data_IF_630028647382
#
_entry.id   IF_630028647382
#
_cell.length_a   1.000
_cell.length_b   1.000
_cell.length_c   1.000
_cell.angle_alpha   90.00
_cell.angle_beta   90.00
_cell.angle_gamma   90.00
#
_symmetry.space_group_name_H-M   'P 1'
#
loop_
_entity.id
_entity.type
_entity.pdbx_description
1 polymer ?
#
# COMPACT_ATOMS: atom_id res chain seq x y z
N UNK A 1 -25.86 11.76 -4.24
CA UNK A 1 -26.51 10.46 -2.92
C UNK A 1 -25.12 9.99 -3.34
N UNK A 2 -24.00 9.91 -1.52
CA UNK A 2 -23.25 8.67 -1.50
C UNK A 2 -23.68 7.22 -1.94
N UNK A 3 -23.02 6.49 -2.28
CA UNK A 3 -23.45 4.94 -2.92
C UNK A 3 -23.40 4.47 -1.62
N UNK A 4 -24.43 3.32 -1.07
CA UNK A 4 -24.26 2.02 -0.28
C UNK A 4 -22.70 2.16 0.32
N UNK A 5 -21.56 1.91 -0.46
CA UNK A 5 -20.66 1.18 0.23
C UNK A 5 -19.61 2.48 0.93
N UNK A 6 -20.03 4.16 0.58
CA UNK A 6 -19.34 5.06 1.06
C UNK A 6 -20.50 5.50 2.20
N UNK A 7 -21.86 5.17 2.55
CA UNK A 7 -22.19 5.49 3.80
C UNK A 7 -22.32 4.21 4.39
N UNK A 8 -21.99 3.01 4.06
CA UNK A 8 -21.84 1.79 5.38
C UNK A 8 -20.19 1.99 5.58
N UNK A 9 -18.93 2.87 4.86
CA UNK A 9 -17.58 2.27 4.70
C UNK A 9 -17.18 1.45 6.37
N UNK A 10 -17.86 2.50 7.30
CA UNK A 10 -17.21 2.45 8.79
C UNK A 10 -17.48 0.92 9.34
N UNK A 11 -18.87 0.36 8.82
CA UNK A 11 -19.31 -1.09 9.07
C UNK A 11 -18.54 -1.92 8.33
N UNK A 12 -18.26 -1.67 7.41
CA UNK A 12 -17.15 -2.64 6.56
C UNK A 12 -15.90 -2.51 7.09
N UNK A 13 -15.16 -1.55 7.32
CA UNK A 13 -13.80 -1.61 7.79
C UNK A 13 -14.13 -2.22 9.42
N UNK A 14 -14.94 -1.66 10.52
CA UNK A 14 -14.72 -2.41 11.59
C UNK A 14 -14.92 -3.68 11.05
N UNK A 15 -16.30 -4.45 10.52
CA UNK A 15 -15.93 -6.02 10.87
C UNK A 15 -14.58 -6.41 10.04
N UNK A 16 -14.25 -6.03 8.83
CA UNK A 16 -13.39 -5.86 8.67
C UNK A 16 -11.85 -6.63 9.64
N UNK A 17 -11.89 -5.32 10.22
CA UNK A 17 -10.63 -5.81 11.33
C UNK A 17 -10.90 -6.29 12.75
N UNK A 18 -12.33 -6.37 13.06
CA UNK A 18 -12.62 -8.31 13.81
C UNK A 18 -12.66 -8.97 13.59
N UNK A 19 -12.96 -8.81 12.29
CA UNK A 19 -12.76 -10.51 11.66
C UNK A 19 -10.68 -10.92 11.43
N UNK A 20 -10.13 -9.76 10.99
CA UNK A 20 -8.86 -9.87 11.03
C UNK A 20 -7.73 -9.93 11.72
N UNK A 21 -8.39 -8.99 12.80
CA UNK A 21 -6.76 -8.62 14.25
C UNK A 21 -6.01 -8.22 14.03
N UNK A 22 -5.23 -8.99 14.71
CA UNK A 22 -3.90 -8.48 14.50
C UNK A 22 -3.57 -9.20 13.40
N UNK A 23 -3.66 -10.34 12.81
CA UNK A 23 -3.38 -10.99 11.47
C UNK A 23 -3.58 -9.78 10.29
N UNK A 24 -3.76 -8.91 10.39
CA UNK A 24 -3.96 -7.47 9.23
C UNK A 24 -2.81 -7.40 8.85
N UNK A 25 -2.32 -7.15 10.28
CA UNK A 25 -0.76 -6.18 10.94
C UNK A 25 0.46 -7.24 10.79
N UNK A 26 0.51 -7.38 9.54
CA UNK A 26 1.69 -8.59 9.34
C UNK A 26 3.33 -7.59 9.49
N UNK A 27 4.24 -8.38 10.26
CA UNK A 27 5.64 -7.62 9.57
C UNK A 27 5.74 -7.22 8.66
N UNK A 28 6.03 -6.15 8.37
CA UNK A 28 6.13 -5.30 7.05
C UNK A 28 7.60 -4.58 6.67
N UNK A 29 8.36 -5.51 6.41
CA UNK A 29 10.21 -5.57 6.62
C UNK A 29 10.68 -4.65 5.98
N UNK A 30 9.43 -4.81 4.35
CA UNK A 30 10.34 -4.08 3.39
C UNK A 30 9.57 -2.47 3.50
N UNK A 31 8.85 -2.02 4.55
CA UNK A 31 8.58 -0.38 5.40
C UNK A 31 9.79 0.10 5.12
N UNK A 32 10.81 -0.08 6.15
CA UNK A 32 11.87 0.73 5.90
C UNK A 32 12.91 0.84 4.71
N UNK A 33 12.73 -0.78 4.38
CA UNK A 33 13.59 -0.63 3.07
C UNK A 33 12.95 0.34 1.73
N UNK A 34 11.87 0.58 2.00
CA UNK A 34 11.41 1.23 0.85
C UNK A 34 11.49 2.84 1.37
N UNK A 35 10.74 2.62 2.66
CA UNK A 35 10.84 4.09 3.48
C UNK A 35 12.13 4.83 4.55
N UNK A 36 13.20 4.62 4.09
CA UNK A 36 14.57 4.82 5.21
C UNK A 36 14.12 6.27 5.64
N UNK A 37 13.05 7.30 5.08
CA UNK A 37 13.15 8.71 5.35
C UNK A 37 12.20 8.65 7.28
N UNK A 38 11.67 7.46 7.53
CA UNK A 38 10.81 7.05 8.75
C UNK A 38 11.61 6.79 9.81
N UNK A 39 13.28 6.70 9.61
CA UNK A 39 13.92 6.00 10.29
C UNK A 39 14.50 7.47 11.34
N UNK A 40 15.27 7.23 12.26
CA UNK A 40 15.93 8.43 12.92
C UNK A 40 17.06 8.30 12.19
N UNK A 41 17.42 9.63 12.27
CA UNK A 41 18.67 10.51 11.52
C UNK A 41 19.83 9.29 11.55
N UNK A 42 20.40 8.96 12.96
CA UNK A 42 21.02 7.95 13.45
C UNK A 42 21.52 6.95 13.07
N UNK A 43 19.81 6.18 12.31
CA UNK A 43 19.74 4.50 12.15
C UNK A 43 20.20 5.03 10.47
N UNK A 44 19.76 5.55 9.98
CA UNK A 44 19.79 5.28 8.30
C UNK A 44 21.26 5.57 7.95
N UNK A 45 22.48 5.90 8.54
CA UNK A 45 23.78 5.20 8.65
C UNK A 45 24.00 4.05 8.57
N UNK A 46 23.66 3.52 9.43
CA UNK A 46 23.83 2.15 9.83
C UNK A 46 23.51 1.09 8.56
N UNK A 47 22.26 1.46 8.10
CA UNK A 47 21.63 0.65 6.94
C UNK A 47 22.53 0.99 5.75
N UNK A 48 22.86 2.46 5.46
CA UNK A 48 23.45 2.67 4.47
C UNK A 48 25.18 2.11 4.39
N UNK A 49 25.96 1.44 5.43
CA UNK A 49 26.96 0.65 5.82
C UNK A 49 26.29 -0.62 5.42
N UNK A 50 25.29 -1.41 6.07
CA UNK A 50 25.32 -2.32 5.64
C UNK A 50 25.22 -2.82 4.24
N UNK A 51 24.43 -1.85 3.23
CA UNK A 51 24.49 -1.93 1.58
C UNK A 51 25.71 -1.85 1.15
N UNK A 52 26.54 -1.25 1.72
CA UNK A 52 28.34 -1.03 1.12
C UNK A 52 28.82 -2.08 1.41
N UNK A 53 28.75 -3.27 2.24
CA UNK A 53 29.16 -4.43 3.23
C UNK A 53 29.01 -5.20 1.94
N UNK A 54 28.19 -4.97 1.65
CA UNK A 54 27.24 -6.31 0.43
C UNK A 54 27.54 -6.42 -1.14
N UNK A 55 29.02 -7.08 -1.13
CA UNK A 55 29.77 -6.49 -2.62
C UNK A 55 28.86 -6.81 -3.83
N UNK A 56 29.25 -6.13 -4.86
CA UNK A 56 28.72 -5.81 -6.06
C UNK A 56 28.98 -6.91 -6.60
N UNK A 57 28.13 -8.38 -6.69
CA UNK A 57 28.27 -9.20 -8.34
C UNK A 57 28.22 -8.71 -9.06
N UNK A 58 29.29 -8.49 -9.81
CA UNK A 58 29.77 -7.82 -11.11
C UNK A 58 28.97 -9.10 -12.07
N UNK A 59 27.76 -9.38 -12.45
CA UNK A 59 27.62 -9.72 -13.81
C UNK A 59 28.16 -9.42 -14.89
N UNK A 60 29.51 -10.86 -14.74
CA UNK A 60 30.11 -10.63 -16.67
C UNK A 60 29.41 -10.45 -17.83
N UNK A 61 29.26 -9.85 -18.57
CA UNK A 61 29.05 -9.98 -19.84
C UNK A 61 29.69 -10.99 -20.64
N UNK A 62 29.49 -11.92 -20.86
CA UNK A 62 29.24 -13.10 -21.85
C UNK A 62 28.21 -14.06 -21.92
N UNK A 63 27.02 -14.12 -23.14
CA UNK A 63 26.95 -15.33 -23.79
C UNK A 63 25.77 -15.25 -24.30
N UNK A 64 25.89 -14.44 -25.93
CA UNK A 64 24.81 -14.25 -26.11
C UNK A 64 23.02 -15.04 -26.02
N UNK A 65 22.26 -14.74 -26.33
CA UNK A 65 21.00 -15.35 -26.57
C UNK A 65 20.29 -14.39 -27.44
N UNK A 66 20.23 -14.50 -28.98
CA UNK A 66 19.94 -13.25 -29.63
C UNK A 66 18.37 -13.17 -29.85
N UNK A 67 18.25 -11.81 -30.41
CA UNK A 67 17.25 -11.25 -30.79
C UNK A 67 16.14 -12.17 -31.25
N UNK A 68 15.21 -11.83 -30.68
CA UNK A 68 13.99 -12.63 -31.19
C UNK A 68 12.74 -11.48 -30.97
N UNK A 69 12.35 -10.21 -31.20
CA UNK A 69 11.40 -9.41 -31.24
C UNK A 69 10.42 -10.25 -30.93
N UNK A 70 9.38 -9.95 -29.90
CA UNK A 70 7.95 -10.32 -29.88
C UNK A 70 6.98 -8.82 -30.29
N UNK A 71 6.71 -8.95 -31.46
CA UNK A 71 5.17 -8.18 -31.84
C UNK A 71 4.09 -8.29 -31.00
N UNK A 72 3.38 -7.00 -30.56
CA UNK A 72 1.88 -7.42 -30.61
C UNK A 72 1.55 -7.42 -29.27
N UNK A 73 1.06 -6.72 -27.97
CA UNK A 73 0.68 -6.24 -27.12
C UNK A 73 0.21 -5.00 -26.90
N UNK A 74 0.84 -4.52 -27.31
CA UNK A 74 -0.09 -2.93 -27.24
C UNK A 74 -1.47 -2.69 -28.14
N UNK A 75 -2.34 -2.73 -27.79
CA UNK A 75 -4.05 -2.29 -27.98
C UNK A 75 -5.48 -2.81 -27.13
N UNK A 76 -4.88 -3.75 -26.43
CA UNK A 76 -6.10 -4.85 -25.46
C UNK A 76 -6.75 -4.13 -24.40
N UNK A 77 -6.06 -3.00 -24.12
CA UNK A 77 -6.33 -2.45 -22.67
C UNK A 77 -7.66 -1.29 -22.16
N UNK A 78 -7.99 -0.70 -23.67
CA UNK A 78 -8.95 0.65 -23.32
C UNK A 78 -10.16 0.02 -23.33
N UNK A 79 -10.61 -1.45 -23.73
CA UNK A 79 -12.01 -1.73 -24.47
C UNK A 79 -13.10 -2.38 -23.33
N UNK A 80 -12.36 -2.65 -21.60
CA UNK A 80 -12.90 -3.48 -20.81
C UNK A 80 -14.30 -2.73 -20.25
N UNK A 81 -14.31 -1.51 -20.15
CA UNK A 81 -15.24 -0.60 -19.20
C UNK A 81 -16.52 -0.12 -19.91
N UNK A 82 -16.05 -0.06 -21.26
CA UNK A 82 -17.24 0.25 -22.52
C UNK A 82 -18.63 -0.57 -22.34
N UNK A 83 -18.31 -2.07 -22.64
CA UNK A 83 -19.45 -3.01 -22.75
C UNK A 83 -20.37 -3.45 -22.07
N UNK A 84 -20.55 -3.17 -20.94
CA UNK A 84 -21.05 -3.85 -19.62
C UNK A 84 -21.93 -2.92 -19.26
N UNK A 85 -22.49 -1.43 -19.63
CA UNK A 85 -23.66 -0.42 -18.92
C UNK A 85 -25.03 -0.72 -18.91
N UNK A 86 -25.44 -1.82 -19.99
CA UNK A 86 -26.81 -2.25 -20.21
C UNK A 86 -27.23 -3.37 -20.14
N UNK A 87 -28.09 -4.05 -19.92
CA UNK A 87 -29.19 -5.06 -19.86
C UNK A 87 -29.05 -6.04 -18.76
N UNK A 88 -30.38 -5.79 -17.82
CA UNK A 88 -31.38 -6.78 -18.37
C UNK A 88 -31.19 -7.96 -17.39
N UNK A 89 -32.15 -8.21 -16.07
CA UNK A 89 -32.83 -9.57 -15.83
C UNK A 89 -32.53 -10.80 -16.54
N UNK A 90 -31.99 -12.20 -15.53
CA UNK A 90 -32.80 -13.04 -15.46
C UNK A 90 -32.02 -13.76 -14.72
N UNK A 91 -32.81 -14.65 -13.57
CA UNK A 91 -32.55 -15.81 -13.11
C UNK A 91 -31.56 -17.05 -13.17
N UNK A 92 -31.06 -17.52 -12.27
CA UNK A 92 -31.57 -19.25 -11.50
C UNK A 92 -30.12 -19.77 -11.10
N UNK A 93 -30.47 -20.24 -9.52
CA UNK A 93 -29.91 -21.12 -8.64
C UNK A 93 -29.04 -21.98 -9.53
N UNK A 94 -27.73 -22.03 -8.48
CA UNK A 94 -27.49 -22.28 -7.50
C UNK A 94 -27.23 -24.28 -7.47
N UNK A 95 -25.97 -24.42 -7.09
CA UNK A 95 -25.44 -25.94 -6.50
C UNK A 95 -24.10 -25.68 -5.79
N UNK A 96 -24.08 -26.27 -4.22
CA UNK A 96 -23.16 -26.46 -3.27
C UNK A 96 -22.52 -27.74 -3.87
N UNK A 97 -21.01 -27.87 -3.80
CA UNK A 97 -21.45 -29.24 -2.77
C UNK A 97 -19.65 -29.39 -1.99
N UNK A 98 -19.44 -29.78 -1.43
CA UNK A 98 -18.88 -30.60 -0.53
C UNK A 98 -17.53 -31.01 -0.13
N UNK A 99 -17.27 -30.78 0.84
CA UNK A 99 -15.46 -31.63 1.21
C UNK A 99 -15.70 -33.45 1.25
N UNK A 100 -14.69 -33.58 0.72
CA UNK A 100 -14.22 -35.07 1.25
C UNK A 100 -12.77 -35.15 1.87
N UNK A 101 -12.81 -35.83 2.91
CA UNK A 101 -10.96 -35.84 3.45
C UNK A 101 -10.81 -37.04 3.12
N UNK A 102 -9.65 -37.53 3.26
CA UNK A 102 -8.94 -38.80 3.57
C UNK A 102 -7.24 -38.78 3.86
N UNK A 103 -6.45 -39.10 4.89
CA UNK A 103 -5.30 -39.27 5.46
C UNK A 103 -5.19 -40.66 6.04
N UNK A 104 -4.00 -41.55 5.75
CA UNK A 104 -2.52 -41.60 6.05
C UNK A 104 -2.56 -42.96 5.66
N UNK A 105 -0.98 -43.17 4.89
CA UNK A 105 -0.23 -44.58 4.55
C UNK A 105 1.05 -44.06 4.13
N UNK A 106 1.79 -44.81 5.46
CA UNK A 106 3.59 -44.59 5.58
C UNK A 106 4.49 -45.19 4.92
N UNK A 107 5.81 -44.80 4.66
CA UNK A 107 6.84 -45.00 4.48
C UNK A 107 7.16 -45.69 3.46
N UNK A 108 8.54 -45.50 2.82
CA UNK A 108 10.06 -45.69 3.31
C UNK A 108 10.92 -45.45 2.33
N UNK A 109 12.14 -44.78 2.70
CA UNK A 109 14.03 -45.33 2.49
C UNK A 109 14.27 -44.07 1.49
N UNK A 110 15.43 -43.40 1.43
CA UNK A 110 16.86 -43.26 1.92
C UNK A 110 17.04 -42.55 0.08
N UNK A 111 17.63 -41.38 0.29
CA UNK A 111 18.55 -40.78 -0.50
C UNK A 111 19.24 -39.53 0.15
N UNK A 112 20.50 -39.57 0.16
CA UNK A 112 21.75 -39.14 0.86
C UNK A 112 21.78 -37.11 1.21
N UNK A 113 22.50 -36.97 2.23
CA UNK A 113 22.75 -35.74 2.95
C UNK A 113 23.52 -34.51 1.75
N UNK A 114 22.70 -33.52 1.61
CA UNK A 114 23.78 -32.66 1.77
C UNK A 114 23.49 -31.38 2.18
N UNK A 115 24.16 -31.51 3.50
CA UNK A 115 23.80 -30.40 4.57
C UNK A 115 24.38 -29.21 3.52
N UNK A 116 23.62 -28.27 3.23
CA UNK A 116 23.58 -26.87 3.10
C UNK A 116 23.27 -26.20 4.51
N UNK A 117 24.53 -25.40 4.81
CA UNK A 117 24.77 -24.66 6.10
C UNK A 117 23.60 -23.33 5.83
N UNK A 118 22.46 -23.70 6.83
CA UNK A 118 21.32 -22.83 7.13
C UNK A 118 22.00 -21.36 7.51
N UNK A 119 22.54 -20.45 6.82
CA UNK A 119 22.80 -19.05 7.21
C UNK A 119 21.32 -18.52 8.30
N UNK A 120 21.89 -18.81 9.35
CA UNK A 120 20.40 -18.27 10.83
C UNK A 120 20.63 -16.89 10.04
N UNK A 121 19.16 -16.50 9.80
CA UNK A 121 18.62 -15.02 9.69
C UNK A 121 18.84 -15.20 11.28
N UNK A 122 19.41 -13.75 11.66
CA UNK A 122 19.77 -13.99 13.29
C UNK A 122 18.76 -12.49 13.35
N UNK A 123 17.87 -13.11 14.46
CA UNK A 123 16.54 -12.85 15.00
C UNK A 123 17.10 -11.00 15.32
N UNK A 124 16.71 -10.39 14.96
CA UNK A 124 17.21 -8.88 15.23
C UNK A 124 16.10 -8.10 16.02
N UNK A 125 16.04 -7.54 17.37
CA UNK A 125 14.61 -6.59 17.91
C UNK A 125 13.49 -6.19 16.86
N UNK A 126 11.86 -7.31 17.39
CA UNK A 126 11.20 -7.04 16.28
C UNK A 126 10.74 -7.94 15.18
N UNK A 127 11.37 -8.66 14.93
CA UNK A 127 11.31 -9.68 13.72
C UNK A 127 9.96 -10.23 14.46
N UNK A 128 9.22 -10.81 15.28
CA UNK A 128 7.91 -10.84 15.33
C UNK A 128 6.61 -9.35 15.80
N UNK A 129 6.90 -8.55 15.57
CA UNK A 129 6.34 -7.77 15.34
C UNK A 129 4.81 -7.00 14.79
N UNK A 130 4.28 -7.15 15.04
CA UNK A 130 2.66 -6.56 14.63
C UNK A 130 2.46 -5.50 14.06
N UNK A 131 3.21 -4.50 15.31
CA UNK A 131 3.31 -2.91 14.34
C UNK A 131 4.21 -2.53 14.71
N UNK A 132 5.65 -2.92 13.89
CA UNK A 132 7.43 -2.46 13.70
C UNK A 132 7.34 -0.92 13.53
N UNK A 133 6.49 -0.57 13.40
CA UNK A 133 6.78 1.53 13.69
C UNK A 133 6.70 1.23 15.15
N UNK A 134 5.86 0.84 15.66
CA UNK A 134 6.14 1.31 17.07
C UNK A 134 6.94 0.51 18.13
N UNK A 135 7.73 -0.06 17.51
CA UNK A 135 8.48 -0.71 18.12
C UNK A 135 10.08 -0.40 17.73
N UNK A 136 10.31 -0.04 16.49
CA UNK A 136 11.18 1.39 15.88
C UNK A 136 11.65 2.60 15.98
N UNK A 137 10.45 3.27 15.80
CA UNK A 137 10.65 4.78 15.82
C UNK A 137 10.40 5.38 16.77
N UNK A 138 11.31 6.09 17.30
CA UNK A 138 11.86 7.18 18.43
C UNK A 138 11.39 8.61 17.86
N UNK A 139 10.61 8.83 17.47
CA UNK A 139 9.54 10.19 17.32
C UNK A 139 8.42 10.14 17.54
N UNK A 140 7.70 11.50 18.09
CA UNK A 140 6.60 11.02 18.08
C UNK A 140 5.71 10.84 16.74
N UNK A 141 4.53 9.73 17.00
CA UNK A 141 3.73 9.20 16.39
C UNK A 141 1.83 9.61 16.12
N UNK A 142 1.92 10.42 15.50
CA UNK A 142 0.45 10.21 15.06
C UNK A 142 0.02 8.84 14.05
N UNK A 143 -1.15 8.24 14.44
CA UNK A 143 -1.88 7.04 13.83
C UNK A 143 -3.31 7.76 13.74
N UNK A 144 -4.06 7.35 12.56
CA UNK A 144 -5.24 7.33 12.77
C UNK A 144 -6.00 6.61 11.99
N UNK A 145 -6.87 6.13 12.06
CA UNK A 145 -7.99 5.22 11.10
C UNK A 145 -9.61 5.75 11.23
N UNK A 146 -10.27 5.86 10.04
CA UNK A 146 -12.01 6.21 10.53
C UNK A 146 -12.60 4.89 11.37
N UNK A 147 -11.98 3.52 11.58
CA UNK A 147 -12.67 3.00 12.31
C UNK A 147 -11.94 2.54 13.53
N UNK A 148 -13.12 3.02 14.33
CA UNK A 148 -12.95 2.73 15.73
C UNK A 148 -12.14 1.53 15.98
N UNK A 149 -12.25 0.27 15.78
CA UNK A 149 -11.77 -0.89 15.67
C UNK A 149 -10.19 -0.80 15.72
N UNK A 150 -10.34 -0.02 14.63
CA UNK A 150 -8.49 -0.12 14.06
C UNK A 150 -7.51 0.46 15.32
N UNK A 151 -8.13 1.76 16.02
CA UNK A 151 -7.46 2.37 16.92
C UNK A 151 -7.42 1.40 18.42
N UNK A 152 -8.72 0.66 18.58
CA UNK A 152 -8.61 -0.07 19.61
C UNK A 152 -7.26 -0.81 19.41
N UNK A 153 -7.22 -1.58 18.61
CA UNK A 153 -6.67 -2.82 18.13
C UNK A 153 -4.96 -2.37 18.41
N UNK A 154 -4.61 -1.25 18.02
CA UNK A 154 -3.62 -0.09 17.85
C UNK A 154 -3.62 -0.03 19.22
N UNK A 155 -4.16 0.51 20.43
CA UNK A 155 -4.16 1.34 21.73
C UNK A 155 -4.02 0.34 22.49
N UNK A 156 -4.70 -1.30 22.10
CA UNK A 156 -4.31 -2.25 23.27
C UNK A 156 -3.27 -3.00 23.19
N UNK A 157 -2.61 -2.71 22.25
CA UNK A 157 -0.53 -3.49 21.75
C UNK A 157 0.09 -3.27 22.88
N UNK A 158 0.73 -4.20 23.50
CA UNK A 158 1.58 -3.90 24.30
C UNK A 158 2.91 -2.85 24.51
N UNK A 159 3.14 -2.45 23.09
CA UNK A 159 4.30 -1.26 22.70
C UNK A 159 3.71 0.03 22.22
N UNK A 160 2.16 -0.13 22.59
CA UNK A 160 1.43 1.53 22.57
C UNK A 160 1.95 2.36 23.99
N UNK A 161 2.29 3.53 23.76
CA UNK A 161 2.90 4.13 25.12
C UNK A 161 2.16 5.55 24.41
N UNK A 162 1.36 6.52 25.11
CA UNK A 162 0.86 7.37 24.83
C UNK A 162 1.62 8.63 25.11
N UNK A 163 3.11 8.62 25.40
CA UNK A 163 4.06 9.45 25.82
C UNK A 163 4.73 9.68 23.93
N UNK A 164 4.59 8.83 23.03
CA UNK A 164 5.32 8.86 22.04
C UNK A 164 4.59 7.98 20.76
N UNK A 165 3.23 8.00 21.36
CA UNK A 165 2.34 7.53 19.77
C UNK A 165 0.88 8.12 20.25
N UNK A 166 0.44 8.80 19.16
CA UNK A 166 -1.48 9.31 19.75
C UNK A 166 -2.37 8.55 18.38
N UNK A 167 -2.80 7.59 19.09
CA UNK A 167 -4.00 7.11 18.17
C UNK A 167 -5.25 7.56 18.39
N UNK A 168 -5.82 7.84 17.17
CA UNK A 168 -6.70 8.82 16.93
C UNK A 168 -8.53 8.28 16.19
N UNK A 169 -9.29 8.31 16.48
CA UNK A 169 -10.62 8.09 15.03
C UNK A 169 -10.41 9.37 14.36
N UNK A 170 -10.41 9.29 12.94
CA UNK A 170 -10.62 10.32 12.20
C UNK A 170 -10.78 10.18 10.65
N UNK A 171 -11.55 10.75 10.03
CA UNK A 171 -11.79 10.38 8.46
C UNK A 171 -11.39 11.29 7.93
N UNK A 172 -9.81 10.83 7.07
CA UNK A 172 -8.85 11.58 6.36
C UNK A 172 -9.86 12.53 5.01
N UNK A 173 -11.21 11.75 4.89
CA UNK A 173 -12.59 12.72 3.67
C UNK A 173 -12.94 13.56 4.00
N UNK A 174 -13.81 13.76 5.77
CA UNK A 174 -14.27 14.58 6.40
C UNK A 174 -13.22 15.60 6.52
N UNK A 175 -13.77 16.84 5.50
CA UNK A 175 -13.36 18.55 5.87
C UNK A 175 -13.19 18.97 6.91
N UNK A 176 -14.26 18.92 7.35
CA UNK A 176 -15.05 18.96 8.82
C UNK A 176 -14.20 19.00 10.15
N UNK A 177 -13.87 17.63 9.97
CA UNK A 177 -13.15 17.22 11.35
C UNK A 177 -11.20 17.73 11.27
N UNK A 178 -11.35 18.46 12.57
CA UNK A 178 -9.83 18.91 12.61
C UNK A 178 -8.70 17.77 13.00
N UNK A 179 -7.51 17.86 12.40
CA UNK A 179 -6.88 17.34 12.83
C UNK A 179 -6.40 17.61 14.77
N UNK A 180 -5.71 16.13 15.42
CA UNK A 180 -5.41 17.16 16.58
C UNK A 180 -4.26 17.99 16.90
N UNK A 181 -3.84 18.55 16.24
CA UNK A 181 -2.46 19.28 15.64
C UNK A 181 -2.70 20.26 14.66
N UNK A 182 -1.55 21.14 14.81
CA UNK A 182 -1.96 22.60 13.65
C UNK A 182 -1.36 21.97 12.47
N UNK A 183 -1.59 22.58 11.38
CA UNK A 183 -1.05 22.86 9.87
C UNK A 183 0.72 22.90 9.79
N UNK A 184 1.33 22.05 9.16
CA UNK A 184 2.61 22.67 9.20
C UNK A 184 3.40 22.06 10.07
N UNK A 185 3.53 20.62 11.12
CA UNK A 185 3.98 20.18 12.13
C UNK A 185 4.47 18.98 11.53
N UNK A 186 3.83 18.12 10.45
CA UNK A 186 4.74 16.90 10.31
C UNK A 186 5.68 16.84 9.61
N UNK A 187 6.82 15.77 9.93
CA UNK A 187 8.20 15.85 9.17
C UNK A 187 7.59 15.17 8.31
N UNK A 188 7.13 13.98 8.48
CA UNK A 188 6.52 12.81 7.15
C UNK A 188 4.65 12.18 7.85
N UNK A 189 4.40 11.91 6.48
CA UNK A 189 3.60 12.01 6.56
C UNK A 189 2.89 10.30 5.75
N UNK A 190 3.15 9.04 6.28
CA UNK A 190 2.82 7.89 5.57
C UNK A 190 1.34 7.35 5.33
N UNK A 191 1.48 6.91 3.91
CA UNK A 191 0.07 6.89 3.51
C UNK A 191 0.10 5.19 2.53
N UNK A 192 -0.11 3.94 3.06
CA UNK A 192 0.22 2.97 2.62
C UNK A 192 -1.37 2.38 2.56
N UNK A 193 -1.83 1.42 1.63
CA UNK A 193 -2.96 1.18 1.28
C UNK A 193 -4.14 1.75 1.75
N UNK A 194 -4.23 3.07 1.65
CA UNK A 194 -5.61 4.25 2.52
C UNK A 194 -5.64 4.82 1.06
N UNK A 195 -5.33 5.47 0.00
CA UNK A 195 -5.98 5.90 -1.27
C UNK A 195 -6.69 5.07 -1.68
N UNK A 196 -6.43 3.87 -1.92
CA UNK A 196 -7.09 2.67 -2.57
C UNK A 196 -8.63 2.49 -1.87
N UNK A 197 -8.76 2.86 -0.83
CA UNK A 197 -10.36 2.26 0.19
C UNK A 197 -11.30 4.09 -0.18
N UNK A 198 -10.52 4.86 -0.50
CA UNK A 198 -11.30 6.63 -0.91
C UNK A 198 -11.65 6.47 -2.06
N UNK A 199 -13.01 7.00 -2.54
CA UNK A 199 -14.06 7.48 -3.55
C UNK A 199 -12.68 8.00 -4.22
N UNK A 200 -12.45 7.91 -5.67
CA UNK A 200 -11.39 8.53 -6.38
C UNK A 200 -11.50 10.07 -6.41
N UNK A 201 -12.70 10.75 -6.43
CA UNK A 201 -13.31 12.16 -6.17
C UNK A 201 -13.19 12.50 -5.47
N UNK A 202 -12.56 12.00 -4.25
CA UNK A 202 -12.51 12.42 -2.81
C UNK A 202 -10.52 12.37 -2.80
N UNK A 203 -10.32 11.94 -3.55
CA UNK A 203 -8.58 11.80 -2.94
C UNK A 203 -7.47 12.92 -2.96
N UNK A 204 -8.05 13.82 -4.22
CA UNK A 204 -7.53 15.43 -4.39
C UNK A 204 -7.32 15.86 -3.22
N UNK A 205 -8.67 15.92 -2.62
CA UNK A 205 -8.93 16.72 -1.31
C UNK A 205 -8.24 16.46 -0.27
N UNK A 206 -8.04 15.31 0.05
CA UNK A 206 -7.42 14.48 1.09
C UNK A 206 -5.87 14.66 1.15
N UNK A 207 -5.10 14.39 -0.36
CA UNK A 207 -3.99 14.34 -0.45
C UNK A 207 -3.33 15.97 -0.35
N UNK A 208 -4.34 16.67 -0.85
CA UNK A 208 -4.40 18.31 -0.27
C UNK A 208 -4.45 19.13 0.36
N UNK A 209 -5.19 17.77 1.50
CA UNK A 209 -5.07 18.58 2.74
C UNK A 209 -4.12 17.97 3.63
N UNK A 210 -3.55 16.91 3.61
CA UNK A 210 -2.21 16.56 4.04
C UNK A 210 -1.11 17.14 3.61
N UNK A 211 -1.23 17.53 2.33
CA UNK A 211 0.09 18.37 2.11
C UNK A 211 0.31 19.78 2.85
N UNK A 212 -0.70 20.01 3.22
CA UNK A 212 -0.70 21.05 4.24
C UNK A 212 -0.23 21.02 5.55
N UNK A 213 -0.57 20.32 6.17
CA UNK A 213 0.15 19.39 7.52
C UNK A 213 1.71 19.42 7.85
N UNK A 214 2.12 18.92 6.32
CA UNK A 214 3.72 18.77 6.47
C UNK A 214 4.17 20.04 6.28
N UNK A 215 5.57 20.41 7.26
CA UNK A 215 6.63 21.23 7.23
C UNK A 215 6.92 21.58 5.99
N UNK A 216 7.49 22.80 5.46
CA UNK A 216 8.31 22.95 4.40
C UNK A 216 9.42 21.97 4.56
N UNK A 217 9.89 21.55 3.62
CA UNK A 217 10.54 20.51 3.09
C UNK A 217 9.97 18.97 3.85
N UNK A 218 9.32 18.72 4.45
CA UNK A 218 8.48 17.60 4.98
C UNK A 218 7.98 16.61 3.87
N UNK A 219 7.90 15.53 4.14
CA UNK A 219 7.83 14.41 2.98
C UNK A 219 6.48 13.48 2.78
N UNK A 220 5.21 13.17 2.24
CA UNK A 220 4.46 12.13 2.04
C UNK A 220 5.18 11.05 1.61
N UNK A 221 5.29 10.06 1.97
CA UNK A 221 5.33 8.73 1.48
C UNK A 221 4.07 7.57 1.00
N UNK A 222 4.36 7.26 -0.02
CA UNK A 222 2.71 6.57 -0.21
C UNK A 222 3.15 5.15 -0.69
N UNK A 223 2.31 4.19 -0.63
CA UNK A 223 2.28 3.08 -1.14
C UNK A 223 0.96 2.69 -1.53
N UNK A 224 0.60 2.04 -2.28
CA UNK A 224 -0.40 1.30 -2.76
C UNK A 224 -0.81 0.26 -4.33
N UNK A 225 -2.08 -0.30 -4.72
CA UNK A 225 -2.02 -0.98 -5.80
C UNK A 225 -2.46 -0.24 -6.81
N UNK A 226 -1.19 -1.18 -7.97
CA UNK A 226 -1.01 -0.56 -9.13
C UNK A 226 -1.89 -1.63 -9.90
N UNK A 227 -2.46 -0.83 -11.44
CA UNK A 227 -3.21 -1.19 -12.54
C UNK A 227 -2.39 -2.70 -12.51
N UNK A 228 -3.08 -3.11 -13.08
CA UNK A 228 -3.24 -5.09 -13.81
C UNK A 228 -2.11 -5.38 -12.75
N UNK A 229 -2.53 -5.51 -11.35
CA UNK A 229 -2.57 -6.70 -10.42
C UNK A 229 -3.12 -7.74 -10.72
N UNK A 230 -2.88 -8.83 -10.22
CA UNK A 230 -3.71 -10.20 -10.91
C UNK A 230 -5.40 -10.11 -9.97
N UNK A 231 -4.75 -9.18 -8.85
CA UNK A 231 -6.38 -8.87 -8.14
C UNK A 231 -6.92 -8.23 -8.93
N UNK A 232 -7.05 -7.11 -9.61
CA UNK A 232 -7.86 -6.61 -10.16
C UNK A 232 -8.52 -7.16 -11.53
N UNK A 233 -7.64 -7.93 -12.15
CA UNK A 233 -7.99 -8.52 -12.82
C UNK A 233 -8.90 -9.52 -12.90
N UNK A 234 -8.92 -10.36 -11.75
CA UNK A 234 -9.73 -11.87 -11.41
C UNK A 234 -11.58 -10.80 -10.47
N UNK A 235 -11.57 -9.73 -10.86
CA UNK A 235 -13.08 -9.40 -10.21
C UNK A 235 -14.16 -9.73 -11.45
N UNK A 236 -15.07 -10.21 -10.93
CA UNK A 236 -16.30 -10.77 -11.29
C UNK A 236 -17.13 -9.41 -11.49
N UNK A 237 -17.92 -9.55 -12.31
CA UNK A 237 -19.16 -8.76 -13.16
C UNK A 237 -19.98 -8.17 -11.50
N UNK A 238 -20.73 -7.16 -11.54
CA UNK A 238 -21.06 -6.59 -10.65
C UNK A 238 -20.26 -5.93 -8.88
N UNK A 239 -18.78 -6.37 -9.50
CA UNK A 239 -17.52 -5.87 -8.26
C UNK A 239 -17.24 -4.42 -8.59
N UNK A 240 -17.16 -3.97 -10.02
CA UNK A 240 -17.14 -2.63 -10.48
C UNK A 240 -17.92 -1.65 -10.26
N UNK A 241 -17.16 -0.39 -9.58
CA UNK A 241 -18.21 0.69 -8.91
C UNK A 241 -17.50 1.55 -10.00
N UNK A 242 -16.64 2.14 -10.67
CA UNK A 242 -16.24 2.72 -11.71
C UNK A 242 -14.90 2.43 -12.13
N UNK A 243 -14.36 3.29 -13.58
CA UNK A 243 -13.00 2.90 -13.94
C UNK A 243 -11.87 2.99 -12.68
N UNK A 244 -11.37 1.39 -12.46
CA UNK A 244 -10.31 0.83 -11.80
C UNK A 244 -10.58 1.00 -10.32
N UNK A 245 -11.90 1.16 -9.96
CA UNK A 245 -12.14 0.76 -8.81
C UNK A 245 -13.49 0.11 -8.20
N UNK A 246 -13.41 -0.98 -7.59
CA UNK A 246 -13.87 -2.09 -7.17
C UNK A 246 -14.35 -1.97 -5.30
N UNK A 247 -15.58 -2.96 -5.52
CA UNK A 247 -15.71 -3.71 -4.10
C UNK A 247 -15.32 -4.83 -4.13
N UNK A 248 -14.89 -5.05 -2.83
CA UNK A 248 -14.55 -6.54 -2.22
C UNK A 248 -15.28 -7.06 -1.58
N UNK A 249 -15.44 -8.61 -1.61
CA UNK A 249 -16.34 -9.70 -1.06
C UNK A 249 -17.26 -8.95 0.77
N UNK A 250 -16.18 -8.39 0.96
CA UNK A 250 -16.38 -7.90 2.56
C UNK A 250 -17.24 -6.06 2.30
N UNK A 251 -17.16 -6.11 1.38
CA UNK A 251 -17.82 -5.04 1.51
C UNK A 251 -16.72 -3.06 1.28
N UNK A 252 -15.38 -3.97 1.96
CA UNK A 252 -14.26 -2.82 1.84
C UNK A 252 -14.21 -2.31 0.00
N UNK A 253 -13.41 -1.15 -0.42
CA UNK A 253 -13.05 -0.81 -1.88
C UNK A 253 -11.80 -1.04 -1.88
N UNK A 254 -11.08 -0.70 -3.18
CA UNK A 254 -9.95 -1.11 -3.81
C UNK A 254 -10.21 -0.10 -5.36
N UNK A 255 -8.95 1.07 -5.26
CA UNK A 255 -8.85 2.02 -6.38
C UNK A 255 -7.11 1.11 -6.66
N UNK A 256 -7.25 0.71 -8.18
CA UNK A 256 -5.42 0.37 -8.96
C UNK A 256 -5.79 1.73 -9.32
N UNK A 257 -4.09 2.10 -9.11
CA UNK A 257 -3.56 3.40 -9.23
C UNK A 257 -2.37 3.14 -10.59
N UNK A 258 -2.42 4.07 -11.77
CA UNK A 258 -1.15 4.10 -12.25
C UNK A 258 -0.10 5.18 -11.65
N UNK A 259 1.07 5.21 -12.03
CA UNK A 259 1.92 6.33 -11.70
C UNK A 259 1.75 7.51 -12.14
N UNK A 260 0.98 7.98 -13.03
CA UNK A 260 0.75 9.02 -14.33
C UNK A 260 -0.29 9.60 -13.07
N UNK A 261 -1.20 9.19 -12.83
CA UNK A 261 -2.43 9.37 -11.47
C UNK A 261 -2.13 9.88 -10.33
N UNK A 262 -0.56 9.14 -9.76
CA UNK A 262 -0.24 9.38 -8.53
C UNK A 262 0.98 11.06 -8.74
N UNK A 263 1.16 10.87 -9.95
CA UNK A 263 2.16 12.12 -10.13
C UNK A 263 1.33 12.91 -10.20
N UNK A 264 0.08 12.93 -10.52
CA UNK A 264 -0.66 14.52 -11.20
C UNK A 264 -1.31 14.86 -9.56
N UNK A 265 -1.71 13.71 -8.97
CA UNK A 265 -2.37 13.97 -7.87
C UNK A 265 -1.66 14.85 -6.58
N UNK A 266 -0.44 14.04 -6.47
CA UNK A 266 0.09 14.73 -5.94
C UNK A 266 1.26 15.73 -5.97
N UNK A 267 1.26 16.24 -7.63
CA UNK A 267 1.94 17.57 -7.87
C UNK A 267 0.82 18.69 -7.69
N UNK A 268 -0.52 18.34 -7.89
CA UNK A 268 -1.43 19.28 -7.60
C UNK A 268 -1.64 19.90 -6.66
N UNK A 269 -1.32 18.75 -5.82
CA UNK A 269 -1.31 19.22 -4.21
C UNK A 269 -0.01 19.78 -3.37
N UNK A 270 0.78 20.17 -4.83
CA UNK A 270 1.92 21.16 -4.53
C UNK A 270 3.13 20.72 -4.14
N UNK A 271 3.60 19.08 -3.88
CA UNK A 271 4.02 18.40 -4.00
C UNK A 271 4.95 18.03 -4.70
N UNK A 272 6.25 18.31 -4.37
CA UNK A 272 7.48 17.72 -5.79
C UNK A 272 7.46 16.43 -5.22
N UNK A 273 8.00 15.88 -6.71
CA UNK A 273 7.77 13.98 -6.64
C UNK A 273 9.20 14.05 -6.60
N UNK A 274 9.65 13.45 -5.52
CA UNK A 274 11.04 12.72 -5.29
C UNK A 274 11.10 11.26 -6.18
N UNK A 275 10.34 10.52 -5.85
CA UNK A 275 10.17 9.20 -6.55
C UNK A 275 9.03 8.64 -6.48
N UNK A 276 8.75 8.10 -7.88
CA UNK A 276 7.43 7.33 -8.39
C UNK A 276 8.00 5.70 -9.11
N UNK A 277 7.19 5.09 -8.56
CA UNK A 277 7.72 3.70 -9.21
C UNK A 277 6.55 2.47 -9.10
N UNK A 278 6.83 1.68 -10.11
CA UNK A 278 5.73 0.89 -10.68
C UNK A 278 6.87 -0.60 -9.82
N UNK A 279 6.05 -0.75 -8.53
CA UNK A 279 7.13 -2.11 -7.95
C UNK A 279 6.20 -3.31 -8.69
N UNK A 280 6.75 -3.93 -9.63
CA UNK A 280 6.44 -5.33 -10.33
C UNK A 280 6.80 -6.66 -9.38
N UNK A 281 5.99 -7.24 -8.34
CA UNK A 281 6.53 -8.78 -8.50
C UNK A 281 5.83 -10.13 -8.90
N UNK A 282 6.30 -11.27 -9.03
CA UNK A 282 6.17 -12.47 -8.85
C UNK A 282 5.67 -13.34 -7.65
N UNK A 283 4.91 -13.44 -7.03
CA UNK A 283 4.47 -13.81 -5.86
C UNK A 283 3.97 -15.44 -6.16
N UNK A 284 4.72 -16.96 -5.67
CA UNK A 284 4.07 -17.60 -5.69
C UNK A 284 3.75 -18.67 -4.57
N UNK A 285 2.25 -18.86 -4.13
CA UNK A 285 1.58 -19.56 -3.24
C UNK A 285 2.01 -20.91 -3.78
N UNK A 286 2.91 -21.84 -3.18
CA UNK A 286 3.04 -23.15 -3.53
C UNK A 286 2.45 -24.10 -2.83
N UNK A 287 1.54 -23.73 -2.06
CA UNK A 287 0.37 -24.88 -1.19
C UNK A 287 -0.91 -24.36 -1.90
N UNK A 288 -1.15 -23.39 -2.43
CA UNK A 288 -2.21 -23.47 -3.55
C UNK A 288 -2.07 -23.85 -4.64
N UNK A 289 -0.48 -23.33 -5.24
CA UNK A 289 -0.14 -23.60 -6.98
C UNK A 289 -0.39 -22.26 -7.62
N UNK A 290 -0.52 -21.16 -7.05
CA UNK A 290 -1.12 -19.91 -7.70
C UNK A 290 0.06 -18.76 -7.92
N UNK A 291 0.29 -18.82 -9.04
CA UNK A 291 1.27 -17.66 -9.43
C UNK A 291 0.10 -16.52 -9.56
N UNK A 292 0.61 -15.29 -8.87
CA UNK A 292 -0.17 -14.06 -8.59
C UNK A 292 1.53 -12.80 -9.31
N UNK A 293 0.82 -12.08 -9.84
CA UNK A 293 1.69 -10.99 -10.33
C UNK A 293 0.93 -9.83 -9.68
N UNK A 294 1.50 -9.30 -8.98
CA UNK A 294 1.74 -8.12 -8.17
C UNK A 294 2.27 -7.01 -8.63
N UNK A 295 1.35 -6.31 -8.32
CA UNK A 295 1.73 -4.61 -8.92
C UNK A 295 1.15 -3.81 -7.66
N UNK A 296 2.24 -2.82 -7.50
CA UNK A 296 2.59 -1.75 -6.25
C UNK A 296 2.84 -0.35 -7.02
N UNK A 297 2.04 0.62 -6.35
CA UNK A 297 2.95 2.25 -7.14
C UNK A 297 3.59 2.50 -5.62
N UNK A 298 4.56 2.84 -5.32
CA UNK A 298 5.54 3.18 -4.26
C UNK A 298 5.92 4.78 -5.19
N UNK A 299 5.51 5.73 -3.70
CA UNK A 299 6.02 7.26 -3.79
C UNK A 299 6.44 8.16 -2.75
N UNK A 300 7.51 8.93 -3.14
CA UNK A 300 7.67 9.84 -2.45
C UNK A 300 7.64 11.34 -3.00
N UNK A 301 7.03 11.95 -1.92
CA UNK A 301 6.80 13.76 -2.48
C UNK A 301 7.14 14.37 -1.28
N UNK A 302 7.52 15.72 -1.82
CA UNK A 302 8.14 16.71 -0.99
C UNK A 302 7.72 17.56 -0.71
N UNK A 303 7.07 18.44 0.41
CA UNK A 303 6.79 19.90 0.01
C UNK A 303 8.31 20.86 0.23
N UNK A 304 7.76 21.79 -0.74
CA UNK A 304 8.99 22.63 -1.07
C UNK A 304 9.08 23.36 -0.02
N UNK A 305 10.82 23.75 0.20
CA UNK A 305 10.94 24.06 1.03
C UNK A 305 10.49 25.69 1.37
N UNK A 306 10.41 26.69 -0.18
CA UNK A 306 9.79 27.84 -0.43
C UNK A 306 8.43 27.50 -0.50
N UNK A 307 7.76 28.81 -0.16
CA UNK A 307 6.62 28.72 -1.10
C UNK A 307 6.54 29.32 -2.53
N UNK A 308 6.10 28.83 -3.34
CA UNK A 308 6.05 29.54 -4.77
C UNK A 308 6.71 31.14 -4.66
N UNK A 309 7.65 31.73 -5.14
CA UNK A 309 7.49 33.09 -5.29
C UNK A 309 6.60 33.26 -6.29
N UNK A 310 5.22 33.78 -6.07
CA UNK A 310 4.51 34.78 -6.93
C UNK A 310 5.28 35.66 -7.66
N UNK A 311 5.67 35.42 -9.08
CA UNK A 311 6.18 36.43 -10.02
C UNK A 311 5.48 37.62 -10.41
N UNK A 312 5.13 38.49 -9.35
CA UNK A 312 4.51 39.98 -9.22
C UNK A 312 5.51 40.58 -11.10
N UNK A 313 5.11 40.40 -12.30
CA UNK A 313 5.89 41.16 -13.11
C UNK A 313 4.61 42.63 -12.86
N UNK A 314 5.14 43.50 -12.60
CA UNK A 314 4.97 44.87 -12.52
C UNK A 314 5.20 45.33 -13.91
N UNK A 315 4.42 45.68 -14.84
CA UNK A 315 4.13 46.54 -15.69
C UNK A 315 4.95 47.92 -15.24
N UNK A 316 5.76 48.22 -16.18
CA UNK A 316 5.79 49.63 -16.13
C UNK A 316 4.43 50.79 -16.23
N UNK A 317 4.63 51.53 -15.63
CA UNK A 317 3.74 52.99 -15.99
C UNK A 317 3.98 53.61 -17.55
#
# INVERSE_FOLDING_TARGET
VPDKYEREASKYWNEFYKTHKNNFFKDRNWLFLEFPEILPKGRKDQMNKEEKSSYPVKLNATNGCTNVGFPGMFEEGKDYCQNHLVDGLTSVQGHSYNKNQAEPVTENKHVKNCEQETVKQESFPGSGATYRILEVFYSFLYCCDFASGAVELVKSHLSYNAAWCSAFVHDVCDDSLPYPFPDEIQDVILLVFVLSAIHPDRMQGVVSRLAKLLKPGGMLLFRDYGRYDTSQLRFKKGHCLSENFYVRGDGTRVYFFTEDEVHNMFTLAGLVEVQNLVDRRLQVNRKKKVKMQRVWIQGKFQKPLQPPQNSCQYAPS
#
